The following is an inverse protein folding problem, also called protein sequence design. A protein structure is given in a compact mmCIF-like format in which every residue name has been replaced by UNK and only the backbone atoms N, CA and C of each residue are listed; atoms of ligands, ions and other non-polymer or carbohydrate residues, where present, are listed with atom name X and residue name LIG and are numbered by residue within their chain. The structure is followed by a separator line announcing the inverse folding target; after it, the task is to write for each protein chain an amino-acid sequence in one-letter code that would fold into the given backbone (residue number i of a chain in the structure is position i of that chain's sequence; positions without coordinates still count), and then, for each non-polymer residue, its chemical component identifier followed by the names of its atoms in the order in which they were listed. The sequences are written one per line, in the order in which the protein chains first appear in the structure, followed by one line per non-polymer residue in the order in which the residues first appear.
data_IF_800840316198
#
_entry.id   IF_800840316198
#
_cell.length_a   1.000
_cell.length_b   1.000
_cell.length_c   1.000
_cell.angle_alpha   90.00
_cell.angle_beta   90.00
_cell.angle_gamma   90.00
#
_symmetry.space_group_name_H-M   'P 1'
#
loop_
_entity.id
_entity.type
_entity.pdbx_description
1 polymer ?
#
# COMPACT_ATOMS: atom_id res chain seq x y z
N UNK A 1 -7.99 34.17 -63.20
CA UNK A 1 -9.56 34.11 -62.16
C UNK A 1 -9.46 32.53 -61.99
N UNK A 2 -9.51 31.52 -60.98
CA UNK A 2 -9.80 30.71 -60.26
C UNK A 2 -8.74 29.88 -60.90
N UNK A 3 -8.30 28.43 -60.65
CA UNK A 3 -9.07 27.17 -59.23
C UNK A 3 -7.70 26.21 -58.66
N UNK A 4 -7.64 25.55 -58.24
CA UNK A 4 -6.65 24.87 -57.75
C UNK A 4 -5.41 24.60 -57.82
N UNK A 5 -4.78 23.66 -57.27
CA UNK A 5 -5.37 22.63 -55.95
C UNK A 5 -4.91 22.48 -54.84
N UNK A 6 -5.05 22.32 -53.67
CA UNK A 6 -4.75 21.93 -52.06
C UNK A 6 -4.49 20.23 -52.26
N UNK A 7 -3.87 19.76 -51.74
CA UNK A 7 -3.83 18.65 -51.66
C UNK A 7 -2.67 18.35 -50.40
N UNK A 8 -3.17 17.53 -49.79
CA UNK A 8 -2.47 16.56 -48.44
C UNK A 8 -1.25 17.12 -48.02
N UNK A 9 -1.28 17.45 -46.77
CA UNK A 9 -0.84 16.53 -45.56
C UNK A 9 -1.44 16.31 -44.31
N UNK A 10 -2.31 15.08 -44.25
CA UNK A 10 -2.92 14.45 -42.51
C UNK A 10 -1.54 14.66 -41.77
N UNK A 11 -1.67 15.09 -41.14
CA UNK A 11 -0.51 14.40 -40.14
C UNK A 11 -1.41 13.43 -39.15
N UNK A 12 -1.42 12.22 -39.36
CA UNK A 12 -1.83 11.38 -38.32
C UNK A 12 -1.04 11.60 -37.48
N UNK A 13 -1.64 11.97 -36.14
CA UNK A 13 -1.43 12.26 -34.53
C UNK A 13 -1.61 10.94 -34.38
N UNK A 14 -0.85 9.81 -33.84
CA UNK A 14 -0.66 9.05 -33.06
C UNK A 14 -0.35 9.50 -31.93
N UNK A 15 -1.63 9.87 -31.15
CA UNK A 15 -2.31 9.35 -29.41
C UNK A 15 -1.47 8.37 -29.13
N UNK A 16 -0.36 8.49 -28.66
CA UNK A 16 0.63 7.29 -27.73
C UNK A 16 -0.63 7.44 -26.42
N UNK A 17 -1.32 7.43 -25.95
CA UNK A 17 -1.94 6.88 -25.02
C UNK A 17 -0.97 6.29 -24.04
N UNK A 18 -0.42 6.66 -22.99
CA UNK A 18 0.78 5.39 -22.31
C UNK A 18 -0.69 4.32 -21.50
N UNK A 19 -0.70 3.18 -21.93
CA UNK A 19 -1.62 1.80 -21.30
C UNK A 19 -0.73 1.57 -20.69
N UNK A 20 -0.35 2.20 -18.97
CA UNK A 20 0.03 1.94 -17.66
C UNK A 20 -1.64 1.42 -17.79
N UNK A 21 -1.12 -0.09 -17.83
CA UNK A 21 -2.45 -0.86 -17.42
C UNK A 21 -1.67 -0.96 -15.71
N UNK A 22 -2.43 -0.04 -15.23
CA UNK A 22 -2.00 -0.03 -13.47
C UNK A 22 -2.83 -1.20 -12.93
N UNK A 23 -1.98 -2.34 -12.43
CA UNK A 23 -2.72 -3.71 -12.24
C UNK A 23 -3.10 -2.61 -10.51
N UNK A 24 -4.82 -2.83 -10.42
CA UNK A 24 -5.47 -2.35 -9.01
C UNK A 24 -4.88 -3.02 -7.92
N UNK A 25 -4.34 -1.98 -6.88
CA UNK A 25 -3.89 -2.14 -5.66
C UNK A 25 -4.99 -2.75 -4.94
N UNK A 26 -4.77 -4.11 -4.28
CA UNK A 26 -6.19 -4.82 -3.70
C UNK A 26 -6.29 -3.70 -2.00
N UNK A 27 -6.91 -3.31 -1.66
CA UNK A 27 -7.19 -3.19 -0.54
C UNK A 27 -8.28 -3.34 0.46
N UNK A 28 -8.12 -2.88 1.90
CA UNK A 28 -8.93 -3.42 2.83
C UNK A 28 -10.17 -2.14 3.66
N UNK A 29 -10.54 -2.81 4.21
CA UNK A 29 -11.74 -2.23 4.83
C UNK A 29 -11.56 -2.96 6.49
N UNK A 30 -10.84 -2.37 6.95
CA UNK A 30 -10.88 -3.16 8.45
C UNK A 30 -12.00 -2.64 9.78
N UNK A 31 -12.44 -3.54 10.64
CA UNK A 31 -13.62 -3.38 10.91
C UNK A 31 -13.31 -3.62 12.57
N UNK A 32 -12.70 -2.85 13.40
CA UNK A 32 -12.04 -2.56 14.11
C UNK A 32 -11.33 -1.30 15.11
N UNK A 33 -11.31 -1.13 16.33
CA UNK A 33 -10.48 -0.29 16.60
C UNK A 33 -9.55 -0.14 16.07
N UNK A 34 -8.59 0.97 15.72
CA UNK A 34 -7.64 1.39 14.70
C UNK A 34 -6.62 2.06 15.94
N UNK A 35 -5.03 2.19 15.97
CA UNK A 35 -4.20 3.22 16.74
C UNK A 35 -3.61 3.59 15.37
N UNK A 36 -3.34 4.72 15.88
CA UNK A 36 -2.42 5.62 14.99
C UNK A 36 -0.77 5.38 14.87
N UNK A 37 -0.38 5.03 13.61
CA UNK A 37 0.97 4.95 13.03
C UNK A 37 1.47 3.47 12.89
N UNK A 38 2.12 3.04 12.49
CA UNK A 38 2.88 1.72 12.00
C UNK A 38 3.12 0.85 13.42
N UNK A 39 3.26 -0.70 12.99
CA UNK A 39 3.92 -1.32 14.15
C UNK A 39 5.07 -1.75 13.13
N UNK A 40 6.36 -2.04 14.68
CA UNK A 40 7.34 -2.42 14.08
C UNK A 40 7.74 -3.48 14.83
N UNK A 41 8.54 -4.35 14.03
CA UNK A 41 9.12 -5.71 14.07
C UNK A 41 10.74 -5.71 13.94
N UNK A 42 11.81 -6.05 14.75
CA UNK A 42 12.97 -5.75 15.09
C UNK A 42 13.57 -7.20 14.64
N UNK A 43 15.07 -7.86 13.53
CA UNK A 43 15.19 -8.39 13.13
C UNK A 43 16.53 -8.67 12.99
N UNK A 44 17.13 -9.35 13.75
CA UNK A 44 19.26 -9.38 14.07
C UNK A 44 19.37 -9.43 12.19
N UNK A 45 20.50 -8.67 12.31
CA UNK A 45 21.20 -8.19 11.20
C UNK A 45 22.76 -8.62 11.40
N UNK A 46 23.35 -9.07 11.26
CA UNK A 46 25.29 -9.66 11.36
C UNK A 46 25.50 -8.37 10.70
N UNK A 47 26.32 -7.59 11.72
CA UNK A 47 27.77 -6.46 11.70
C UNK A 47 28.32 -6.91 10.29
N UNK A 48 28.56 -5.71 9.22
CA UNK A 48 28.88 -5.70 8.15
C UNK A 48 28.77 -7.10 7.04
N UNK A 49 27.60 -7.74 7.15
CA UNK A 49 27.18 -8.26 5.91
C UNK A 49 26.55 -7.56 5.14
N UNK A 50 26.98 -8.55 4.05
CA UNK A 50 26.41 -7.97 2.59
C UNK A 50 25.40 -8.43 2.39
N UNK A 51 24.52 -8.87 2.87
CA UNK A 51 23.22 -9.49 2.35
C UNK A 51 22.03 -8.67 1.53
N UNK A 52 21.80 -7.61 2.85
CA UNK A 52 21.20 -6.59 2.01
C UNK A 52 21.55 -5.50 1.34
N UNK A 53 22.87 -5.49 1.22
CA UNK A 53 23.48 -4.49 -0.14
C UNK A 53 23.89 -5.16 -1.47
N UNK A 54 23.52 -6.91 -1.56
CA UNK A 54 24.35 -7.55 -2.46
C UNK A 54 23.05 -7.67 -3.28
N UNK A 55 21.56 -8.01 -3.28
CA UNK A 55 20.52 -8.09 -3.92
C UNK A 55 19.33 -7.05 -3.32
N UNK A 56 17.95 -7.59 -3.52
CA UNK A 56 16.95 -6.83 -2.83
C UNK A 56 16.24 -7.97 -2.39
N UNK A 57 16.58 -9.07 -2.23
CA UNK A 57 15.79 -10.04 -1.85
C UNK A 57 15.79 -10.04 -0.29
N UNK A 58 16.70 -9.84 0.40
CA UNK A 58 16.97 -9.17 1.40
C UNK A 58 15.52 -8.19 2.90
N UNK A 59 15.56 -7.27 1.84
CA UNK A 59 14.67 -6.44 2.06
C UNK A 59 13.20 -6.82 1.54
N UNK A 60 13.06 -7.88 0.78
CA UNK A 60 12.34 -8.07 -0.08
C UNK A 60 11.65 -9.47 1.08
N UNK A 61 11.76 -10.19 1.43
CA UNK A 61 11.58 -10.71 2.94
C UNK A 61 12.62 -11.97 3.30
N UNK A 62 14.00 -11.79 3.27
CA UNK A 62 14.89 -12.79 3.68
C UNK A 62 15.52 -12.81 4.76
N UNK A 63 14.65 -11.70 5.36
CA UNK A 63 14.67 -11.21 7.01
C UNK A 63 13.97 -12.07 7.93
N UNK A 64 12.92 -12.64 7.48
CA UNK A 64 11.63 -13.01 7.83
C UNK A 64 12.08 -14.70 7.97
N UNK A 65 13.17 -15.10 7.86
CA UNK A 65 13.85 -16.75 8.11
C UNK A 65 14.21 -16.47 9.65
N UNK A 66 14.56 -15.12 10.27
CA UNK A 66 14.89 -14.89 11.30
C UNK A 66 13.85 -14.76 12.46
N UNK A 67 13.58 -14.96 13.79
CA UNK A 67 12.89 -14.54 14.27
C UNK A 67 12.80 -13.13 14.94
N UNK A 68 11.75 -11.75 15.02
CA UNK A 68 11.87 -10.94 15.36
C UNK A 68 12.61 -10.78 16.79
N UNK A 69 13.50 -10.38 17.27
CA UNK A 69 13.98 -9.85 18.52
C UNK A 69 13.12 -8.74 19.00
N UNK A 70 12.10 -8.46 18.88
CA UNK A 70 11.27 -7.04 19.31
C UNK A 70 10.67 -6.73 18.51
N UNK A 71 9.55 -5.92 19.34
CA UNK A 71 8.51 -5.55 18.58
C UNK A 71 8.19 -4.20 19.23
N UNK A 72 7.39 -2.84 18.47
CA UNK A 72 7.42 -1.76 18.97
C UNK A 72 5.79 -1.43 18.34
N UNK A 73 5.20 -0.12 18.98
CA UNK A 73 4.36 0.18 18.09
C UNK A 73 3.74 2.04 17.68
N UNK A 74 2.90 2.76 17.20
CA UNK A 74 2.39 4.02 17.50
C UNK A 74 3.61 4.89 16.20
N UNK A 75 3.93 4.30 15.29
CA UNK A 75 5.18 4.79 14.98
C UNK A 75 4.47 5.48 14.04
N UNK A 76 4.79 6.92 14.17
CA UNK A 76 3.95 8.20 13.23
C UNK A 76 5.26 8.47 12.11
N UNK A 77 6.43 8.66 12.29
CA UNK A 77 7.52 9.38 11.45
C UNK A 77 8.29 8.05 11.19
N UNK A 78 8.15 7.26 9.90
CA UNK A 78 9.17 6.54 10.17
C UNK A 78 10.64 6.81 9.45
N UNK A 79 10.90 7.94 9.11
CA UNK A 79 12.23 8.64 8.72
C UNK A 79 13.61 8.95 10.17
N UNK A 80 14.12 8.28 9.61
CA UNK A 80 15.84 8.42 10.94
C UNK A 80 16.94 8.97 10.48
N UNK A 81 17.59 9.63 11.17
CA UNK A 81 19.08 9.47 10.48
C UNK A 81 20.34 9.81 11.58
N UNK A 82 20.59 8.55 11.98
CA UNK A 82 21.71 9.02 13.08
C UNK A 82 22.94 7.87 13.04
N UNK A 83 24.00 8.10 14.23
CA UNK A 83 25.24 7.79 14.00
C UNK A 83 25.13 7.49 15.44
N UNK A 84 25.44 6.35 16.12
CA UNK A 84 25.33 6.18 17.58
C UNK A 84 27.29 6.37 18.08
N UNK A 85 27.16 6.93 18.89
CA UNK A 85 28.22 7.42 19.80
C UNK A 85 28.09 6.98 21.13
N UNK A 86 29.66 6.66 21.39
CA UNK A 86 30.10 6.02 22.98
C UNK A 86 30.21 7.64 23.51
N UNK A 87 30.49 7.97 24.70
CA UNK A 87 30.73 9.30 25.10
C UNK A 87 31.16 9.00 26.69
N UNK A 88 32.05 8.28 27.50
CA UNK A 88 32.22 7.99 28.44
C UNK A 88 31.42 6.48 28.62
N UNK A 89 30.25 6.43 29.49
CA UNK A 89 29.67 5.33 29.95
C UNK A 89 28.37 5.49 29.22
N UNK A 90 27.98 6.52 28.38
CA UNK A 90 26.71 6.66 27.94
C UNK A 90 26.71 6.92 26.20
N UNK A 91 25.64 5.75 25.55
CA UNK A 91 25.44 5.91 24.24
C UNK A 91 24.58 6.61 24.15
N UNK A 92 24.56 7.31 23.01
CA UNK A 92 23.41 8.39 22.13
C UNK A 92 23.45 8.11 20.78
N UNK A 93 22.30 8.69 20.27
CA UNK A 93 22.14 8.98 19.01
C UNK A 93 22.91 10.17 18.59
N UNK A 94 23.53 10.25 17.70
CA UNK A 94 24.59 11.72 17.14
C UNK A 94 23.29 11.49 15.85
N UNK A 95 22.74 12.38 15.34
CA UNK A 95 21.71 12.86 14.32
C UNK A 95 23.15 13.50 13.37
N UNK A 96 23.33 13.24 11.62
CA UNK A 96 24.07 13.34 11.23
C UNK A 96 24.69 14.69 10.73
N UNK A 97 23.63 15.75 11.05
CA UNK A 97 24.04 17.03 10.13
C UNK A 97 24.86 17.76 11.79
N UNK A 98 25.26 16.69 13.04
CA UNK A 98 26.37 16.81 13.72
C UNK A 98 27.19 16.31 13.63
N UNK A 99 27.23 15.13 13.05
CA UNK A 99 28.73 14.34 12.79
C UNK A 99 29.66 15.47 11.77
N UNK A 100 30.81 14.75 12.54
CA UNK A 100 31.72 15.58 11.48
C UNK A 100 33.08 14.13 11.34
N UNK A 101 32.92 13.80 9.87
CA UNK A 101 34.28 12.82 9.09
C UNK A 101 35.38 13.89 9.65
N UNK A 102 36.51 13.95 10.51
CA UNK A 102 37.82 14.18 10.28
C UNK A 102 38.34 13.01 9.56
N UNK A 103 39.15 12.81 9.05
CA UNK A 103 40.59 12.37 8.25
C UNK A 103 40.88 10.85 9.54
N UNK A 104 40.71 11.12 10.54
CA UNK A 104 41.74 9.82 11.32
C UNK A 104 40.27 9.15 11.07
N UNK A 105 39.97 7.69 10.29
CA UNK A 105 39.63 7.19 10.09
C UNK A 105 38.65 6.07 11.79
N UNK A 106 39.58 6.24 12.64
CA UNK A 106 39.25 5.52 13.74
C UNK A 106 38.67 6.56 14.76
N UNK A 107 37.83 7.81 14.82
CA UNK A 107 37.51 8.55 15.80
C UNK A 107 36.07 9.41 15.02
N UNK A 108 35.39 8.55 15.23
CA UNK A 108 33.74 9.37 15.42
C UNK A 108 34.00 10.83 16.10
N UNK A 109 33.06 11.93 15.80
CA UNK A 109 32.75 13.13 16.33
C UNK A 109 31.61 13.65 16.37
N UNK A 110 30.62 13.81 17.17
CA UNK A 110 30.00 14.31 17.83
C UNK A 110 29.08 15.77 18.01
N UNK A 111 28.99 16.60 17.81
CA UNK A 111 29.02 17.91 18.51
C UNK A 111 30.55 18.25 19.17
N UNK A 112 31.59 18.30 17.99
CA UNK A 112 32.74 18.80 18.65
C UNK A 112 33.55 17.73 19.63
N UNK A 113 32.71 16.63 20.43
CA UNK A 113 32.77 15.77 20.63
C UNK A 113 33.42 14.35 20.30
N UNK A 114 34.70 13.43 20.79
CA UNK A 114 35.35 12.80 20.46
C UNK A 114 34.55 11.00 21.03
N UNK A 115 33.91 10.41 20.37
CA UNK A 115 33.06 9.28 20.45
C UNK A 115 34.11 8.01 20.57
N UNK A 116 33.71 7.22 21.49
CA UNK A 116 34.80 6.28 21.61
C UNK A 116 34.65 4.46 20.79
N UNK A 117 33.59 5.14 20.46
CA UNK A 117 33.26 4.05 19.31
C UNK A 117 33.96 4.17 18.06
N UNK A 118 34.68 2.68 17.36
CA UNK A 118 34.78 2.79 15.69
C UNK A 118 33.74 2.96 15.01
N UNK A 119 34.30 3.41 13.65
CA UNK A 119 32.26 3.57 12.80
C UNK A 119 32.14 1.98 12.15
N UNK A 120 32.71 0.94 12.75
CA UNK A 120 32.68 -0.79 12.54
C UNK A 120 32.23 -1.20 13.49
N UNK A 121 32.16 -0.70 14.71
CA UNK A 121 32.01 -1.12 16.18
C UNK A 121 29.97 -1.31 15.78
N UNK A 122 29.45 -2.73 16.72
CA UNK A 122 28.30 -2.76 17.09
C UNK A 122 27.99 -1.89 18.43
N UNK A 123 26.92 -1.50 18.12
CA UNK A 123 26.80 0.00 19.24
C UNK A 123 25.03 -0.89 19.44
N UNK A 124 24.80 -0.65 20.86
CA UNK A 124 23.76 -0.98 21.28
C UNK A 124 23.18 -0.09 21.86
N UNK A 125 22.04 -0.38 22.65
CA UNK A 125 21.78 0.82 23.78
C UNK A 125 20.73 1.93 22.55
N UNK A 126 20.72 1.97 21.50
CA UNK A 126 20.48 2.88 21.01
C UNK A 126 18.03 3.05 20.66
N UNK A 127 17.77 4.11 20.99
CA UNK A 127 16.31 3.95 21.04
C UNK A 127 16.14 4.20 19.45
N UNK A 128 15.36 3.00 18.94
CA UNK A 128 14.83 3.00 17.26
C UNK A 128 13.05 2.92 17.63
N UNK A 129 12.61 3.79 17.68
CA UNK A 129 11.07 3.75 17.64
C UNK A 129 10.19 2.87 19.25
N UNK A 130 11.33 3.60 20.22
CA UNK A 130 10.81 2.82 21.33
C UNK A 130 11.91 1.51 21.87
N UNK A 131 11.64 0.77 21.12
CA UNK A 131 12.82 -0.18 21.27
C UNK A 131 14.02 0.19 21.42
N UNK A 132 15.10 -0.72 22.59
CA UNK A 132 16.63 -0.27 22.57
C UNK A 132 17.56 -1.39 21.85
N UNK A 133 18.12 -1.34 20.76
CA UNK A 133 18.81 -1.88 19.75
C UNK A 133 19.92 -1.50 19.77
N UNK A 134 20.83 -2.58 18.70
CA UNK A 134 21.75 -2.14 17.89
C UNK A 134 21.36 -1.65 16.51
N UNK A 135 21.45 -0.10 16.39
CA UNK A 135 21.13 0.64 14.82
C UNK A 135 21.78 0.22 14.17
N UNK A 136 23.18 0.37 14.29
CA UNK A 136 24.81 -0.39 13.49
C UNK A 136 24.41 -1.18 12.71
N UNK A 137 23.36 -2.48 13.16
CA UNK A 137 22.76 -3.77 12.32
C UNK A 137 22.07 -4.28 13.05
N UNK A 138 20.86 -3.81 12.15
CA UNK A 138 19.73 -4.56 12.47
C UNK A 138 18.48 -4.51 11.33
N UNK A 139 17.54 -5.37 10.69
CA UNK A 139 16.25 -4.84 10.04
C UNK A 139 15.30 -4.63 11.00
N UNK A 140 14.68 -3.59 10.38
CA UNK A 140 13.53 -3.10 10.93
C UNK A 140 12.01 -3.16 9.50
N UNK A 141 10.75 -3.53 10.21
CA UNK A 141 9.84 -3.65 9.24
C UNK A 141 9.00 -3.02 9.72
N UNK A 142 8.43 -2.25 9.38
CA UNK A 142 7.03 -0.69 9.53
C UNK A 142 5.85 -1.95 9.01
N UNK A 143 4.92 -2.10 9.59
CA UNK A 143 3.58 -2.37 8.80
C UNK A 143 2.85 -1.58 9.55
N UNK A 144 1.74 -1.59 8.75
CA UNK A 144 -0.01 -0.75 8.58
C UNK A 144 -0.57 -0.53 7.71
N UNK A 145 -1.76 0.68 7.93
CA UNK A 145 -2.40 0.36 6.39
C UNK A 145 -2.44 1.80 6.47
N UNK A 146 -2.18 2.60 4.94
CA UNK A 146 -2.24 3.50 4.60
C UNK A 146 -3.66 3.71 3.95
N UNK A 147 -4.32 4.87 4.96
CA UNK A 147 -5.84 5.00 4.79
C UNK A 147 -5.86 6.19 3.67
N UNK A 148 -6.46 6.62 2.51
CA UNK A 148 -6.22 7.35 1.41
C UNK A 148 -7.68 8.06 1.24
N UNK A 149 -6.91 9.80 1.47
CA UNK A 149 -8.44 10.61 1.41
C UNK A 149 -8.66 11.24 0.17
N UNK A 150 -7.81 10.28 -1.10
CA UNK A 150 -7.86 10.72 -2.30
C UNK A 150 -7.59 10.32 -3.10
N UNK A 151 -8.54 10.27 -4.57
CA UNK A 151 -8.72 9.05 -5.61
C UNK A 151 -7.43 9.97 -6.47
N UNK A 152 -6.41 8.75 -6.78
CA UNK A 152 -5.60 9.17 -7.62
C UNK A 152 -3.75 8.34 -7.40
N UNK A 153 -3.30 9.06 -8.11
CA UNK A 153 -1.58 8.73 -7.93
C UNK A 153 -1.09 9.45 -6.66
N UNK A 154 -0.72 8.32 -5.98
CA UNK A 154 0.30 8.41 -4.75
C UNK A 154 1.89 8.00 -5.12
N UNK A 155 2.90 8.89 -4.57
CA UNK A 155 4.05 8.58 -5.16
C UNK A 155 5.24 8.27 -3.55
N UNK A 156 5.75 6.88 -3.55
CA UNK A 156 6.29 6.37 -2.27
C UNK A 156 7.69 6.46 -3.22
N UNK A 157 8.46 7.39 -2.25
CA UNK A 157 10.00 7.73 -2.31
C UNK A 157 11.01 6.68 -1.33
N UNK A 158 12.09 6.98 -1.42
CA UNK A 158 13.40 6.50 -0.66
C UNK A 158 14.37 7.27 -0.91
N UNK A 159 14.64 8.01 -0.14
CA UNK A 159 15.38 9.59 -0.61
C UNK A 159 16.97 9.38 0.64
N UNK A 160 16.65 8.85 1.05
CA UNK A 160 18.40 8.93 2.16
C UNK A 160 18.47 7.29 2.67
N UNK A 161 18.93 6.77 2.14
CA UNK A 161 18.65 5.04 2.85
C UNK A 161 20.33 4.40 2.48
N UNK A 162 20.57 4.11 3.85
CA UNK A 162 21.85 3.58 4.08
C UNK A 162 21.79 2.36 5.57
N UNK A 163 21.54 1.33 5.43
CA UNK A 163 22.26 0.43 3.81
C UNK A 163 21.42 0.42 2.81
N UNK A 164 19.88 -0.18 3.28
CA UNK A 164 18.98 -1.12 2.14
C UNK A 164 17.41 -0.47 2.68
N UNK A 165 16.71 -0.71 1.71
CA UNK A 165 15.42 0.00 2.12
C UNK A 165 14.26 -0.71 0.92
N UNK A 166 13.17 -0.99 1.17
CA UNK A 166 12.23 -1.23 0.66
C UNK A 166 10.31 -0.76 1.20
N UNK A 167 9.93 -0.44 0.26
CA UNK A 167 7.94 0.01 0.02
C UNK A 167 7.76 -0.89 -0.40
N UNK A 168 6.64 -1.61 0.05
CA UNK A 168 5.45 -2.08 -0.33
C UNK A 168 4.08 -2.27 0.05
N UNK A 169 3.05 -1.64 -1.39
CA UNK A 169 1.70 -1.47 -0.66
C UNK A 169 1.13 -2.74 -1.54
N UNK A 170 -0.41 -2.45 -1.05
CA UNK A 170 -1.13 -3.14 -1.41
C UNK A 170 -1.52 -4.87 -0.47
N UNK A 171 -2.71 -5.39 -1.00
CA UNK A 171 -2.98 -6.56 0.08
C UNK A 171 -2.59 -7.99 -0.91
N UNK A 172 -2.20 -8.84 -0.08
CA UNK A 172 -1.23 -10.00 -0.30
C UNK A 172 -0.27 -9.53 -0.99
N UNK A 173 0.30 -8.31 -1.22
CA UNK A 173 2.03 -8.30 -1.77
C UNK A 173 2.29 -7.36 -0.19
N UNK A 174 2.36 -6.92 0.39
CA UNK A 174 2.40 -5.90 1.63
C UNK A 174 2.33 -7.51 2.80
N UNK A 175 0.91 -7.65 3.69
CA UNK A 175 0.53 -8.48 4.09
C UNK A 175 -0.89 -8.89 3.55
N UNK A 176 -1.47 -9.52 3.95
CA UNK A 176 -3.09 -9.73 3.97
C UNK A 176 -4.14 -8.73 4.37
N UNK A 177 -5.11 -8.79 4.34
CA UNK A 177 -6.16 -7.54 4.99
C UNK A 177 -6.42 -8.92 6.28
N UNK A 178 -6.41 -7.38 7.18
CA UNK A 178 -6.60 -8.06 9.00
C UNK A 178 -5.44 -9.22 9.31
N UNK A 179 -4.00 -9.01 8.70
CA UNK A 179 -3.22 -10.09 8.94
C UNK A 179 -1.69 -9.54 9.10
N UNK A 180 -1.76 -8.22 9.84
CA UNK A 180 -0.60 -7.19 10.00
C UNK A 180 0.36 -7.88 10.38
N UNK A 181 0.18 -8.95 11.47
CA UNK A 181 1.04 -9.12 12.20
C UNK A 181 1.67 -10.73 11.33
N UNK A 182 1.17 -11.14 10.68
CA UNK A 182 1.34 -12.12 9.99
C UNK A 182 3.04 -12.37 9.13
N UNK A 183 3.59 -13.34 9.05
CA UNK A 183 5.06 -13.29 8.58
C UNK A 183 5.04 -13.90 7.21
N UNK A 184 3.87 -14.18 6.38
CA UNK A 184 4.23 -14.98 5.27
C UNK A 184 3.33 -14.34 4.27
N UNK A 185 3.08 -12.87 3.66
CA UNK A 185 2.46 -12.79 2.41
C UNK A 185 2.26 -13.69 1.81
N UNK A 186 1.41 -13.30 1.26
CA UNK A 186 0.84 -14.67 -0.22
C UNK A 186 2.19 -14.94 -1.43
N UNK A 187 2.69 -13.42 -2.03
CA UNK A 187 3.53 -12.72 -2.20
C UNK A 187 5.21 -12.42 -1.73
N UNK A 188 5.86 -13.50 -1.67
CA UNK A 188 7.46 -13.41 -0.73
C UNK A 188 8.33 -12.60 -2.17
N UNK A 189 9.02 -11.90 -2.00
CA UNK A 189 9.82 -11.11 -2.56
C UNK A 189 9.80 -10.29 -3.39
N UNK A 190 8.64 -9.44 -3.20
CA UNK A 190 8.48 -8.46 -3.69
C UNK A 190 8.07 -7.02 -3.56
N UNK A 191 8.55 -5.72 -4.13
CA UNK A 191 8.71 -4.21 -3.25
C UNK A 191 8.35 -3.64 -4.34
N UNK A 192 7.59 -2.27 -3.93
CA UNK A 192 7.19 -1.07 -5.21
C UNK A 192 8.38 -0.16 -5.36
N UNK A 193 9.03 -0.42 -4.42
CA UNK A 193 10.36 0.78 -4.30
C UNK A 193 11.40 -0.06 -3.66
N UNK A 194 12.93 -0.25 -4.03
CA UNK A 194 13.83 -1.14 -3.29
C UNK A 194 14.79 0.60 -3.82
N UNK A 195 15.83 0.75 -2.34
CA UNK A 195 17.17 1.51 -2.67
C UNK A 195 17.93 0.70 -1.48
N UNK A 196 18.85 0.34 -2.29
CA UNK A 196 20.02 -0.10 -1.85
C UNK A 196 21.18 0.56 -1.78
N UNK A 197 22.19 1.09 -1.39
CA UNK A 197 23.31 1.84 -1.22
C UNK A 197 24.27 0.81 -2.25
N UNK A 198 24.69 1.32 -2.49
CA UNK A 198 26.01 1.07 -3.75
C UNK A 198 27.26 0.80 -2.55
N UNK A 199 28.39 0.20 -3.03
CA UNK A 199 29.36 0.29 -2.75
C UNK A 199 30.11 1.29 -2.35
N UNK A 200 29.86 2.06 -3.31
CA UNK A 200 30.91 3.67 -3.16
C UNK A 200 29.84 4.58 -3.82
N UNK A 201 29.60 5.47 -2.56
CA UNK A 201 28.60 6.47 -2.88
C UNK A 201 27.30 6.70 -1.84
N UNK A 202 26.57 7.42 -2.36
CA UNK A 202 25.04 7.62 -1.79
C UNK A 202 24.09 6.58 -2.27
N UNK A 203 23.29 6.49 -1.39
CA UNK A 203 21.88 5.09 -2.45
C UNK A 203 21.23 6.90 -3.02
N UNK A 204 20.80 6.33 -4.30
CA UNK A 204 20.18 6.84 -5.37
C UNK A 204 18.48 7.18 -4.66
N UNK A 205 17.54 8.65 -4.84
CA UNK A 205 16.42 8.57 -4.61
C UNK A 205 15.57 7.68 -5.53
N UNK A 206 14.68 7.07 -5.21
CA UNK A 206 14.11 6.13 -5.89
C UNK A 206 12.31 6.14 -5.39
N UNK A 207 11.88 6.56 -6.48
CA UNK A 207 10.02 6.21 -6.42
C UNK A 207 8.99 5.72 -7.40
N UNK A 208 7.98 4.79 -6.65
CA UNK A 208 7.26 4.62 -7.41
C UNK A 208 6.04 5.18 -7.16
N UNK A 209 5.18 5.50 -8.66
CA UNK A 209 4.08 6.04 -8.65
C UNK A 209 2.51 4.88 -8.38
N UNK A 210 1.67 4.77 -7.16
CA UNK A 210 0.57 3.65 -7.34
C UNK A 210 -0.52 4.52 -7.03
N UNK A 211 -1.70 4.12 -8.20
CA UNK A 211 -2.69 4.50 -8.38
C UNK A 211 -3.62 3.90 -6.90
N UNK A 212 -4.25 4.88 -6.41
CA UNK A 212 -4.82 4.10 -5.38
C UNK A 212 -6.64 5.23 -5.10
N UNK A 213 -7.56 4.56 -4.48
CA UNK A 213 -8.92 4.65 -4.50
C UNK A 213 -9.25 5.33 -3.28
N UNK A 214 -9.70 6.29 -2.90
CA UNK A 214 -10.20 7.31 -1.62
C UNK A 214 -10.71 6.30 -0.97
N UNK A 215 -10.93 6.24 0.69
CA UNK A 215 -11.69 5.86 1.49
C UNK A 215 -11.22 4.44 1.57
N UNK A 216 -10.07 3.80 1.54
CA UNK A 216 -9.70 2.47 1.41
C UNK A 216 -8.61 2.45 2.14
N UNK A 217 -8.57 1.32 2.70
CA UNK A 217 -6.92 0.69 3.48
C UNK A 217 -5.87 0.56 2.80
N UNK A 218 -4.87 0.74 2.73
CA UNK A 218 -3.70 -0.25 1.53
C UNK A 218 -2.90 -0.58 2.79
N UNK A 219 -2.39 -2.34 2.80
CA UNK A 219 -1.51 -2.52 4.17
C UNK A 219 -0.11 -1.98 3.26
N UNK A 220 0.61 -1.46 3.63
CA UNK A 220 2.00 -0.97 3.46
C UNK A 220 3.02 -1.37 4.64
N UNK A 221 3.89 -1.85 3.75
CA UNK A 221 5.09 -2.44 4.64
C UNK A 221 6.35 -1.73 3.98
N UNK A 222 7.21 -1.49 4.82
CA UNK A 222 9.07 -0.74 4.97
C UNK A 222 9.76 -1.54 5.56
N UNK A 223 10.45 -2.46 5.16
CA UNK A 223 10.98 -2.97 5.31
C UNK A 223 13.04 -1.82 5.09
N UNK A 224 13.56 -1.61 6.11
CA UNK A 224 14.92 -0.98 6.64
C UNK A 224 15.87 -2.07 6.69
N UNK A 225 17.23 -1.71 6.81
CA UNK A 225 18.27 -2.40 6.97
C UNK A 225 19.21 -1.84 6.89
N UNK A 226 20.40 -1.88 8.38
CA UNK A 226 21.79 -1.54 8.51
C UNK A 226 22.78 -2.73 8.86
N UNK A 227 24.17 -2.35 8.00
CA UNK A 227 24.84 -3.46 8.34
C UNK A 227 25.46 -3.08 8.92
N UNK A 228 26.36 -1.59 8.70
CA UNK A 228 26.98 -0.93 9.85
C UNK A 228 27.44 0.75 10.10
N UNK A 229 27.76 1.69 10.99
CA UNK A 229 27.68 2.57 11.53
C UNK A 229 26.38 3.52 11.20
N UNK A 230 26.21 4.31 10.10
CA UNK A 230 25.09 5.45 10.04
C UNK A 230 23.37 4.68 9.42
N UNK A 231 22.75 4.90 10.49
CA UNK A 231 21.58 4.06 10.19
C UNK A 231 20.72 5.70 9.52
N UNK A 232 20.36 5.12 8.18
CA UNK A 232 19.54 6.30 7.39
C UNK A 232 18.66 5.77 6.60
N UNK A 233 17.04 6.33 6.96
CA UNK A 233 15.73 5.75 6.36
C UNK A 233 15.18 6.89 5.95
N UNK A 234 15.38 7.78 5.06
CA UNK A 234 14.38 8.55 4.51
C UNK A 234 12.81 7.96 3.55
N UNK A 235 12.09 8.37 3.79
CA UNK A 235 11.34 8.13 2.72
C UNK A 235 10.43 9.64 2.86
N UNK A 236 9.17 9.84 2.00
CA UNK A 236 8.19 10.32 1.47
C UNK A 236 7.12 9.75 0.85
N UNK A 237 6.21 10.34 1.31
CA UNK A 237 4.74 10.25 0.57
C UNK A 237 4.10 11.29 -0.02
N UNK A 238 3.91 11.22 -1.20
CA UNK A 238 2.97 12.38 -1.87
C UNK A 238 1.53 12.34 -2.34
N UNK A 239 1.09 13.02 -1.84
CA UNK A 239 -0.80 12.72 -2.20
C UNK A 239 -0.85 12.99 -3.79
N UNK A 240 -1.53 12.83 -4.00
CA UNK A 240 -2.32 13.00 -5.20
C UNK A 240 -2.62 14.03 -5.65
N UNK A 241 -3.26 15.58 -4.80
CA UNK A 241 -2.76 16.64 -4.55
C UNK A 241 -1.01 18.05 -4.71
N UNK A 242 -0.49 17.00 -4.52
CA UNK A 242 1.20 17.01 -4.64
C UNK A 242 1.27 17.44 -3.66
N UNK A 243 0.99 17.79 -2.16
CA UNK A 243 1.03 17.24 -0.63
C UNK A 243 2.29 16.17 -0.20
N UNK A 244 3.38 16.74 0.11
CA UNK A 244 4.48 15.63 0.85
C UNK A 244 4.46 15.48 1.83
N UNK A 245 4.23 14.28 2.53
CA UNK A 245 4.66 13.84 3.63
C UNK A 245 5.97 13.30 4.45
N UNK A 246 6.16 13.56 5.08
CA UNK A 246 7.46 12.66 5.70
C UNK A 246 7.06 12.44 7.28
N UNK A 247 6.53 12.59 7.74
CA UNK A 247 5.66 11.74 8.92
C UNK A 247 4.14 11.13 8.51
N UNK A 248 4.05 10.10 8.57
CA UNK A 248 2.81 9.29 7.83
C UNK A 248 1.80 9.30 8.65
N UNK A 249 2.46 9.74 10.19
CA UNK A 249 0.84 9.93 11.01
C UNK A 249 -0.18 9.90 10.95
N UNK A 250 -0.55 11.22 10.19
CA UNK A 250 -2.09 11.32 9.59
C UNK A 250 -2.49 10.69 8.70
N UNK A 251 -1.61 9.61 8.07
CA UNK A 251 -2.29 8.63 6.87
C UNK A 251 -2.53 7.05 7.72
N UNK A 252 -1.43 6.53 8.52
CA UNK A 252 -1.34 5.30 8.49
C UNK A 252 -1.99 4.80 10.06
N UNK A 253 -2.48 3.53 9.87
CA UNK A 253 -3.42 3.24 11.33
C UNK A 253 -2.57 1.56 11.26
N UNK A 254 -2.49 1.09 12.41
CA UNK A 254 -2.59 -0.36 12.63
C UNK A 254 -3.87 -1.13 13.39
N UNK A 255 -4.23 -2.10 12.96
CA UNK A 255 -4.88 -2.61 13.28
C UNK A 255 -4.59 -3.97 13.83
N UNK A 256 -5.27 -4.46 14.59
CA UNK A 256 -5.00 -6.13 14.98
C UNK A 256 -5.13 -7.18 14.52
N UNK A 257 -4.70 -8.18 14.12
CA UNK A 257 -5.54 -9.20 13.38
C UNK A 257 -6.56 -10.06 13.63
N UNK A 258 -7.64 -10.28 12.15
CA UNK A 258 -8.48 -11.37 12.49
C UNK A 258 -8.30 -12.30 13.06
N UNK A 259 -8.74 -12.79 14.46
CA UNK A 259 -8.87 -14.04 14.99
C UNK A 259 -10.78 -14.31 15.23
N UNK A 260 -10.67 -15.58 15.63
CA UNK A 260 -11.94 -16.17 15.93
C UNK A 260 -12.33 -15.76 16.93
N UNK A 261 -11.57 -15.42 18.22
CA UNK A 261 -11.44 -14.44 19.10
C UNK A 261 -12.46 -12.74 18.93
N UNK A 262 -11.42 -11.90 18.15
CA UNK A 262 -12.15 -10.17 18.05
C UNK A 262 -12.88 -10.64 16.78
N UNK A 263 -13.46 -10.28 17.18
CA UNK A 263 -15.28 -9.24 15.88
C UNK A 263 -14.46 -8.17 14.62
N UNK A 264 -13.31 -8.74 14.31
CA UNK A 264 -12.89 -8.05 13.14
C UNK A 264 -12.87 -8.60 12.02
N UNK A 265 -14.12 -8.31 11.33
CA UNK A 265 -13.82 -8.32 10.13
C UNK A 265 -13.15 -7.50 8.83
N UNK A 266 -12.62 -8.02 7.92
CA UNK A 266 -11.88 -7.20 6.63
C UNK A 266 -12.72 -7.66 5.64
N UNK A 267 -13.51 -6.69 5.00
CA UNK A 267 -13.80 -6.36 3.39
C UNK A 267 -12.81 -6.14 2.91
N UNK A 268 -12.26 -7.40 1.18
CA UNK A 268 -12.04 -6.71 0.39
C UNK A 268 -12.49 -5.16 0.11
N UNK A 269 -11.34 -4.41 -0.04
CA UNK A 269 -12.13 -3.09 -0.29
C UNK A 269 -12.21 -2.36 -1.97
N UNK A 270 -13.61 -1.86 -2.13
CA UNK A 270 -14.29 -1.83 -3.58
C UNK A 270 -13.03 -0.94 -4.34
N UNK A 271 -12.53 -1.75 -5.52
CA UNK A 271 -11.46 -1.31 -6.42
C UNK A 271 -12.74 -0.99 -7.69
N UNK A 272 -13.54 0.58 -7.46
CA UNK A 272 -14.13 1.66 -8.34
C UNK A 272 -13.26 1.53 -9.48
N UNK A 273 -12.74 0.55 -10.54
CA UNK A 273 -12.72 0.78 -11.80
C UNK A 273 -13.74 1.10 -12.76
N UNK A 274 -13.93 2.32 -12.98
CA UNK A 274 -14.99 2.86 -14.03
C UNK A 274 -14.07 2.33 -14.97
N UNK A 275 -14.19 1.15 -15.66
CA UNK A 275 -13.72 1.24 -17.32
C UNK A 275 -14.99 1.53 -18.03
N UNK A 276 -15.57 3.15 -18.20
CA UNK A 276 -16.45 3.31 -19.00
C UNK A 276 -15.98 3.44 -20.61
N UNK A 277 -16.24 2.70 -21.33
CA UNK A 277 -15.32 2.31 -22.46
C UNK A 277 -17.03 3.20 -23.59
N UNK A 278 -16.81 4.75 -23.05
CA UNK A 278 -17.71 4.87 -24.52
C UNK A 278 -17.54 4.80 -25.61
N UNK A 279 -17.93 3.94 -26.20
CA UNK A 279 -18.22 3.88 -27.65
C UNK A 279 -19.48 5.22 -28.49
N UNK A 280 -19.19 6.27 -28.74
CA UNK A 280 -19.51 7.22 -29.36
C UNK A 280 -19.96 7.00 -30.79
N UNK A 281 -21.12 6.43 -31.23
CA UNK A 281 -21.55 6.08 -32.47
C UNK A 281 -21.98 7.67 -33.17
N UNK A 282 -21.70 8.43 -33.77
CA UNK A 282 -22.53 9.47 -34.11
C UNK A 282 -23.47 9.23 -35.05
N UNK A 283 -24.91 8.77 -34.21
CA UNK A 283 -26.02 8.86 -35.22
C UNK A 283 -27.02 10.13 -35.07
N UNK A 284 -27.22 11.00 -36.33
CA UNK A 284 -28.34 11.70 -36.20
C UNK A 284 -29.37 11.40 -36.08
N UNK A 285 -30.08 11.88 -34.87
CA UNK A 285 -31.52 12.30 -34.63
C UNK A 285 -31.82 11.97 -33.29
N UNK A 286 -32.78 13.05 -32.90
CA UNK A 286 -33.55 13.47 -31.71
C UNK A 286 -33.94 12.21 -30.39
N UNK A 287 -33.60 13.26 -29.57
CA UNK A 287 -34.09 12.47 -28.00
C UNK A 287 -33.90 11.12 -27.92
N UNK A 288 -33.41 10.52 -27.20
CA UNK A 288 -33.06 9.21 -25.82
C UNK A 288 -32.48 9.50 -24.64
N UNK A 289 -33.75 9.12 -23.60
CA UNK A 289 -33.39 9.24 -21.83
C UNK A 289 -32.64 8.21 -22.24
N UNK A 290 -31.69 8.54 -21.09
CA UNK A 290 -30.77 8.12 -20.24
C UNK A 290 -31.19 6.82 -19.28
N UNK A 291 -30.90 5.61 -19.90
CA UNK A 291 -30.88 4.59 -19.25
C UNK A 291 -29.74 3.73 -18.56
N UNK A 292 -29.05 4.36 -17.71
CA UNK A 292 -27.85 3.33 -17.44
C UNK A 292 -28.24 1.88 -16.85
N UNK A 293 -27.49 1.44 -17.68
CA UNK A 293 -27.63 -0.37 -17.27
C UNK A 293 -26.24 -0.93 -17.12
N UNK A 294 -25.85 -0.67 -15.63
CA UNK A 294 -24.46 -1.00 -15.09
C UNK A 294 -25.00 -2.17 -15.08
N UNK A 295 -24.00 -3.39 -15.68
CA UNK A 295 -23.62 -4.58 -15.82
C UNK A 295 -22.33 -4.74 -16.20
N UNK A 296 -21.35 -5.33 -14.94
CA UNK A 296 -20.26 -5.97 -15.21
C UNK A 296 -19.95 -6.77 -13.32
N UNK A 297 -20.10 -7.32 -12.92
CA UNK A 297 -19.66 -8.14 -11.88
C UNK A 297 -19.06 -8.82 -12.58
N UNK A 298 -17.45 -8.99 -12.43
CA UNK A 298 -16.54 -10.21 -12.70
C UNK A 298 -16.30 -10.92 -10.86
N UNK A 299 -16.90 -11.76 -10.61
CA UNK A 299 -16.52 -12.42 -9.36
C UNK A 299 -15.54 -13.51 -9.85
N UNK A 300 -14.05 -13.41 -9.75
CA UNK A 300 -13.32 -13.69 -9.40
C UNK A 300 -13.42 -15.14 -7.94
N UNK A 301 -14.03 -16.33 -8.38
CA UNK A 301 -14.28 -17.28 -7.23
C UNK A 301 -13.27 -17.76 -6.98
N UNK A 302 -12.78 -17.68 -5.80
CA UNK A 302 -11.47 -18.74 -5.13
C UNK A 302 -12.60 -19.64 -4.26
N UNK A 303 -12.05 -21.11 -4.16
CA UNK A 303 -12.64 -22.56 -3.99
C UNK A 303 -12.78 -22.13 -2.36
N UNK A 304 -14.01 -21.89 -2.10
CA UNK A 304 -14.07 -22.19 -0.97
C UNK A 304 -15.24 -23.42 -0.19
N UNK A 305 -14.26 -24.51 0.36
CA UNK A 305 -15.09 -25.48 0.59
C UNK A 305 -15.15 -25.50 2.21
N UNK A 306 -16.59 -24.91 2.47
CA UNK A 306 -17.59 -25.83 3.36
C UNK A 306 -18.43 -24.99 3.54
N UNK A 307 -19.68 -26.77 3.49
CA UNK A 307 -21.01 -26.08 3.67
C UNK A 307 -21.07 -26.01 4.80
N UNK A 308 -22.41 -24.73 4.74
CA UNK A 308 -23.55 -24.83 5.91
C UNK A 308 -24.45 -23.88 5.95
N UNK A 309 -25.54 -24.44 5.51
CA UNK A 309 -26.50 -23.92 4.91
C UNK A 309 -27.67 -23.29 5.71
N UNK A 310 -28.11 -21.93 5.73
CA UNK A 310 -28.86 -21.10 6.40
C UNK A 310 -30.05 -20.38 5.34
N UNK A 311 -31.18 -20.95 5.43
CA UNK A 311 -32.59 -20.54 5.13
C UNK A 311 -33.07 -19.13 5.65
N UNK A 312 -32.81 -18.01 4.61
CA UNK A 312 -33.69 -17.06 5.05
C UNK A 312 -33.98 -16.37 3.49
N UNK A 313 -35.25 -16.15 3.25
CA UNK A 313 -36.27 -15.43 2.75
C UNK A 313 -36.65 -14.36 2.75
N UNK A 314 -36.36 -13.90 1.51
CA UNK A 314 -37.05 -12.27 1.63
C UNK A 314 -37.30 -12.06 -0.19
N UNK A 315 -38.00 -12.25 -0.32
CA UNK A 315 -38.86 -11.82 -1.52
C UNK A 315 -38.54 -10.19 -1.24
N UNK A 316 -38.45 -9.59 -2.73
CA UNK A 316 -38.53 -8.14 -3.27
C UNK A 316 -39.18 -7.58 -4.45
N UNK A 317 -40.74 -7.63 -4.16
CA UNK A 317 -41.62 -7.02 -4.52
C UNK A 317 -41.23 -6.00 -5.87
N UNK A 318 -40.81 -6.01 -7.19
CA UNK A 318 -40.80 -4.72 -7.89
C UNK A 318 -42.25 -4.55 -8.59
N UNK A 319 -43.24 -3.60 -8.19
CA UNK A 319 -44.68 -3.04 -8.72
C UNK A 319 -44.01 -2.45 -10.03
N UNK A 320 -44.64 -2.74 -11.80
CA UNK A 320 -43.85 -2.12 -12.56
C UNK A 320 -45.97 -1.61 -12.68
N UNK A 321 -45.59 0.11 -12.86
CA UNK A 321 -46.80 0.18 -13.21
C UNK A 321 -46.61 1.26 -14.87
N UNK A 322 -47.61 0.22 -15.73
CA UNK A 322 -47.00 0.82 -16.86
C UNK A 322 -48.90 1.78 -17.03
N UNK A 323 -47.85 2.74 -17.20
CA UNK A 323 -49.03 3.55 -18.19
C UNK A 323 -49.53 3.89 -19.35
N UNK A 324 -50.50 3.23 -19.85
CA UNK A 324 -50.76 3.30 -21.47
C UNK A 324 -51.78 4.47 -21.75
N UNK A 325 -51.31 5.63 -22.47
CA UNK A 325 -52.30 6.78 -23.09
C UNK A 325 -52.81 5.55 -24.53
N UNK A 326 -54.22 5.79 -24.62
CA UNK A 326 -55.10 6.33 -25.78
C UNK A 326 -55.54 5.00 -26.38
N UNK A 327 -56.70 4.81 -25.86
CA UNK A 327 -58.07 4.50 -27.10
C UNK A 327 -58.11 3.07 -27.81
N UNK A 328 -58.53 2.12 -28.24
CA UNK A 328 -60.21 1.89 -28.50
C UNK A 328 -60.70 0.47 -28.22
N UNK A 329 -62.07 0.51 -27.64
CA UNK A 329 -63.40 -0.22 -27.84
C UNK A 329 -62.99 -1.75 -26.68
N UNK A 330 -63.57 -1.92 -26.42
CA UNK A 330 -64.76 -3.25 -25.92
C UNK A 330 -64.48 -4.43 -26.21
N UNK A 331 -63.97 -5.52 -25.01
CA UNK A 331 -65.10 -6.35 -25.06
C UNK A 331 -64.49 -6.99 -23.23
N UNK A 332 -65.45 -7.77 -22.99
CA UNK A 332 -65.71 -8.23 -21.59
C UNK A 332 -64.96 -9.82 -21.72
N UNK A 333 -64.16 -10.23 -20.75
CA UNK A 333 -64.10 -11.62 -20.24
C UNK A 333 -63.50 -11.31 -19.28
N UNK A 334 -64.32 -11.93 -17.88
CA UNK A 334 -63.31 -12.23 -16.47
C UNK A 334 -63.28 -13.72 -16.52
N UNK A 335 -61.28 -13.82 -16.23
CA UNK A 335 -61.32 -15.32 -15.59
C UNK A 335 -60.50 -15.32 -14.45
N UNK A 336 -61.08 -15.59 -13.72
CA UNK A 336 -60.57 -16.18 -12.07
C UNK A 336 -59.60 -17.48 -12.48
N UNK A 337 -58.64 -17.56 -11.99
CA UNK A 337 -57.52 -18.87 -11.85
C UNK A 337 -57.65 -18.86 -10.53
N UNK A 338 -57.88 -19.20 -9.37
CA UNK A 338 -57.05 -20.37 -8.19
C UNK A 338 -56.48 -21.32 -8.49
N UNK A 339 -55.43 -21.56 -7.39
CA UNK A 339 -54.38 -22.68 -7.47
C UNK A 339 -54.42 -22.80 -5.78
N UNK A 340 -55.05 -24.56 -5.69
CA UNK A 340 -55.36 -24.78 -3.98
C UNK A 340 -53.86 -25.07 -3.58
N UNK A 341 -53.59 -25.18 -2.76
CA UNK A 341 -52.42 -25.80 -1.43
C UNK A 341 -53.32 -27.38 -1.64
N UNK A 342 -52.16 -28.06 -1.92
CA UNK A 342 -52.26 -29.70 -0.90
C UNK A 342 -50.91 -30.10 -0.71
N UNK A 343 -50.58 -30.08 0.47
CA UNK A 343 -49.23 -30.41 1.32
C UNK A 343 -49.91 -32.01 1.37
N UNK A 344 -48.24 -32.74 1.87
CA UNK A 344 -48.24 -33.97 2.48
C UNK A 344 -47.76 -35.16 1.71
N UNK A 345 -46.76 -35.16 1.86
CA UNK A 345 -46.28 -36.71 2.46
C UNK A 345 -44.89 -36.47 3.14
#
# INVERSE_FOLDING_TARGET
MSMWSFFHNLFLALLFYPTSSLADRSSCLPTGPSTQGFSARFFPYRIGSTQATNNNLWVQGLYMTNNPIGTSNNIIDPNYSVRPCILGPTTFTCPLSASLNWADSTHLRCNYQTCKNADSDAVGNINMYGFMTTATNITVELSGYLYTTQTGNYSFSLNNVDDAASITVGAGVAFDCCAQSDQHPSLMFYSDVVSIKPSVGAAMTVSSKIYLYAGNYYPVKIVYTNSKSVASLGTTLTLPDGTVISNWGSQVYSYMDSTNENNIECIAGTDISTNSRTSVYPSSSTMSSLYILSSSTRVTSAPLSSSKSYSSSSSFSATTTYNALGSSKSSSSSATTTYNALGSS
#
